data_IF_404886530697
#
_entry.id   IF_404886530697
#
_cell.length_a   1.000
_cell.length_b   1.000
_cell.length_c   1.000
_cell.angle_alpha   90.00
_cell.angle_beta   90.00
_cell.angle_gamma   90.00
#
_symmetry.space_group_name_H-M   'P 1'
#
loop_
_entity.id
_entity.type
_entity.pdbx_description
1 polymer ?
#
# COMPACT_ATOMS: atom_id res chain seq x y z
N UNK A 1 11.31 9.08 17.97
CA UNK A 1 10.61 10.22 17.83
C UNK A 1 11.72 11.15 17.15
N UNK A 2 13.06 11.43 17.78
CA UNK A 2 14.18 12.40 17.37
C UNK A 2 14.00 12.77 15.75
N UNK A 3 14.07 11.80 15.13
CA UNK A 3 14.43 11.77 13.68
C UNK A 3 12.82 11.95 12.54
N UNK A 4 11.42 11.55 13.05
CA UNK A 4 10.10 11.60 13.18
C UNK A 4 9.69 13.18 12.93
N UNK A 5 10.18 13.36 14.27
CA UNK A 5 9.55 14.97 14.31
C UNK A 5 9.98 16.26 13.71
N UNK A 6 11.08 15.90 12.88
CA UNK A 6 11.98 16.82 11.73
C UNK A 6 12.01 16.66 10.59
N UNK A 7 10.94 15.81 10.08
CA UNK A 7 10.15 15.20 8.57
C UNK A 7 9.33 16.31 8.66
N UNK A 8 9.94 17.52 7.49
CA UNK A 8 8.91 18.45 7.34
C UNK A 8 8.89 18.28 5.16
N UNK A 9 7.32 17.97 5.05
CA UNK A 9 7.47 17.46 3.78
C UNK A 9 5.89 17.75 3.47
N UNK A 10 5.35 18.00 2.18
CA UNK A 10 4.29 18.50 1.94
C UNK A 10 3.43 16.94 1.58
N UNK A 11 4.03 16.02 1.66
CA UNK A 11 3.61 14.51 1.77
C UNK A 11 3.43 13.48 2.55
N UNK A 12 4.01 14.37 3.60
CA UNK A 12 3.72 13.83 5.02
C UNK A 12 2.85 14.14 6.47
N UNK A 13 2.33 13.82 7.26
CA UNK A 13 1.57 14.56 8.30
C UNK A 13 2.40 14.75 9.28
N UNK A 14 2.63 15.73 9.28
CA UNK A 14 3.01 16.48 10.46
C UNK A 14 2.86 16.16 12.04
N UNK A 15 4.14 15.85 12.49
CA UNK A 15 3.62 15.52 14.21
C UNK A 15 3.84 16.50 14.72
N UNK A 16 2.87 17.14 15.63
CA UNK A 16 2.81 17.98 16.17
C UNK A 16 3.50 17.95 18.12
N UNK A 17 3.58 16.98 18.63
CA UNK A 17 4.12 16.63 19.44
C UNK A 17 3.57 15.20 19.82
N UNK A 18 4.44 14.58 21.17
CA UNK A 18 3.81 13.66 22.18
C UNK A 18 4.07 13.63 23.60
N UNK A 19 3.19 12.67 24.11
CA UNK A 19 3.29 12.46 25.68
C UNK A 19 3.43 10.90 26.03
N UNK A 20 4.56 10.86 26.80
CA UNK A 20 5.08 9.62 27.07
C UNK A 20 5.35 9.49 28.33
N UNK A 21 4.31 7.93 29.08
CA UNK A 21 5.02 7.69 30.76
C UNK A 21 4.74 6.43 30.10
N UNK A 22 5.12 5.57 31.81
CA UNK A 22 4.88 3.98 31.51
C UNK A 22 3.50 3.67 31.24
N UNK A 23 2.57 4.82 31.57
CA UNK A 23 1.06 3.97 31.63
C UNK A 23 0.29 4.16 30.29
N UNK A 24 0.80 5.06 29.59
CA UNK A 24 0.62 6.07 28.32
C UNK A 24 1.20 6.63 27.46
N UNK A 25 1.25 6.44 25.93
CA UNK A 25 1.91 6.58 25.00
C UNK A 25 0.88 7.07 23.98
N UNK A 26 1.18 8.57 23.85
CA UNK A 26 0.08 9.64 22.74
C UNK A 26 1.14 10.18 22.01
N UNK A 27 0.96 10.35 20.52
CA UNK A 27 0.90 11.48 19.07
C UNK A 27 0.10 11.99 19.16
N UNK A 28 0.27 13.10 18.89
CA UNK A 28 -0.52 14.11 18.43
C UNK A 28 0.03 15.10 17.06
N UNK A 29 -0.79 14.83 16.15
CA UNK A 29 -0.81 15.20 14.68
C UNK A 29 -1.57 16.12 13.77
N UNK A 30 -1.44 16.72 12.80
CA UNK A 30 -2.34 17.31 12.28
C UNK A 30 -3.35 16.79 12.23
N UNK A 31 -4.80 16.99 12.29
CA UNK A 31 -5.85 16.63 11.55
C UNK A 31 -6.11 16.45 10.06
N UNK A 32 -6.27 15.61 9.07
CA UNK A 32 -6.65 15.78 7.94
C UNK A 32 -7.21 14.82 7.75
N UNK A 33 -8.60 15.72 7.53
CA UNK A 33 -10.14 15.55 6.56
C UNK A 33 -9.72 14.28 5.78
N UNK A 34 -11.08 13.30 6.02
CA UNK A 34 -10.74 12.07 4.87
C UNK A 34 -10.51 10.37 5.78
N UNK A 35 -11.06 9.62 5.18
CA UNK A 35 -11.09 8.60 5.82
C UNK A 35 -9.43 7.88 5.56
N UNK A 36 -8.47 8.05 6.76
CA UNK A 36 -7.45 7.51 6.34
C UNK A 36 -7.71 6.20 5.33
N UNK A 37 -6.69 5.43 4.91
CA UNK A 37 -6.70 4.57 3.98
C UNK A 37 -6.23 2.94 5.31
N UNK A 38 -6.84 3.29 6.55
CA UNK A 38 -6.45 2.53 7.41
C UNK A 38 -6.63 1.15 7.25
N UNK A 39 -7.16 0.74 6.45
CA UNK A 39 -8.02 -0.92 5.86
C UNK A 39 -7.26 -1.34 5.00
N UNK A 40 -6.16 -0.71 4.72
CA UNK A 40 -5.11 -0.97 3.71
C UNK A 40 -4.24 -1.91 4.31
N UNK A 41 -4.03 -3.25 3.93
CA UNK A 41 -3.46 -4.46 4.68
C UNK A 41 -2.04 -4.22 4.36
N UNK A 42 -1.46 -3.12 3.73
CA UNK A 42 0.58 -2.48 3.69
C UNK A 42 0.65 -3.04 5.28
N UNK A 43 0.28 -2.37 6.07
CA UNK A 43 0.60 -2.58 7.56
C UNK A 43 0.83 -3.22 7.74
N UNK A 44 -0.11 -4.81 7.30
CA UNK A 44 0.12 -5.89 7.70
C UNK A 44 1.18 -6.62 6.75
N UNK A 45 0.99 -6.49 5.44
CA UNK A 45 2.06 -7.32 4.67
C UNK A 45 3.49 -6.75 4.69
N UNK A 46 3.60 -5.56 4.79
CA UNK A 46 5.12 -5.04 5.55
C UNK A 46 5.56 -5.59 6.92
N UNK A 47 4.51 -5.88 7.75
CA UNK A 47 5.19 -6.78 9.06
C UNK A 47 5.32 -7.96 8.34
N UNK A 48 4.86 -8.79 7.66
CA UNK A 48 5.23 -10.37 7.00
C UNK A 48 6.36 -10.16 6.08
N UNK A 49 6.32 -9.19 5.39
CA UNK A 49 8.08 -9.55 4.46
C UNK A 49 9.20 -8.88 5.05
N UNK A 50 8.81 -8.08 6.02
CA UNK A 50 10.16 -7.51 6.74
C UNK A 50 10.37 -7.81 8.22
N UNK A 51 9.67 -9.21 8.75
CA UNK A 51 9.94 -9.72 9.83
C UNK A 51 10.87 -10.31 10.07
N UNK A 52 12.03 -10.80 8.78
CA UNK A 52 12.92 -12.44 8.53
C UNK A 52 13.79 -11.34 8.31
N UNK A 53 13.48 -10.57 7.20
CA UNK A 53 14.74 -9.82 6.39
C UNK A 53 15.41 -8.43 7.14
N UNK A 54 16.60 -8.15 6.82
CA UNK A 54 17.61 -6.97 7.53
C UNK A 54 16.36 -5.50 6.76
N UNK A 55 15.89 -4.90 7.85
CA UNK A 55 15.01 -3.32 7.27
C UNK A 55 16.02 -2.86 6.48
N UNK A 56 15.51 -2.57 5.12
CA UNK A 56 16.33 -1.29 4.46
C UNK A 56 15.23 -0.81 3.63
N UNK A 57 15.49 0.02 2.79
CA UNK A 57 15.01 1.14 2.01
C UNK A 57 14.13 0.51 0.94
N UNK A 58 15.23 -0.62 0.74
CA UNK A 58 13.90 -1.45 -0.41
C UNK A 58 12.36 -2.18 0.70
N UNK A 59 12.17 -2.02 1.60
CA UNK A 59 10.90 -2.62 2.41
C UNK A 59 10.01 -1.46 1.93
N UNK A 60 10.71 -0.41 1.70
CA UNK A 60 9.93 0.94 1.64
C UNK A 60 9.39 1.11 0.02
N UNK A 61 10.01 0.51 -1.10
CA UNK A 61 10.08 0.11 -2.15
C UNK A 61 8.88 -0.61 -2.37
N UNK A 62 8.94 -2.42 -1.81
CA UNK A 62 8.07 -3.40 -2.01
C UNK A 62 7.10 -2.47 -1.40
N UNK A 63 6.71 -1.86 -0.06
CA UNK A 63 5.60 -1.96 0.68
C UNK A 63 4.53 -0.67 -0.69
N UNK A 64 5.22 0.50 -0.80
CA UNK A 64 4.70 1.33 -2.15
C UNK A 64 4.29 0.39 -2.82
N UNK A 65 4.76 -0.35 -4.00
CA UNK A 65 4.66 -1.31 -4.90
C UNK A 65 3.02 -2.19 -4.72
N UNK A 66 3.21 -2.64 -3.72
CA UNK A 66 2.21 -3.32 -3.11
C UNK A 66 0.22 -2.25 -2.55
N UNK A 67 1.01 -1.28 -1.71
CA UNK A 67 0.38 0.13 -1.77
C UNK A 67 -0.49 0.59 -3.24
N UNK A 68 0.34 0.57 -4.51
CA UNK A 68 -0.11 1.16 -5.78
C UNK A 68 -0.83 -0.10 -6.46
N UNK A 69 -0.86 -1.22 -6.06
CA UNK A 69 -1.63 -2.51 -6.68
C UNK A 69 -3.26 -2.15 -6.12
N UNK A 70 -3.08 -2.35 -4.73
CA UNK A 70 -4.31 -2.19 -3.73
C UNK A 70 -4.72 -1.21 -4.41
N UNK A 71 -4.75 0.14 -4.08
CA UNK A 71 -5.39 1.34 -4.82
C UNK A 71 -5.75 1.20 -6.32
N UNK A 72 -5.53 0.36 -7.42
CA UNK A 72 -5.57 0.77 -8.88
C UNK A 72 -6.61 -0.20 -9.28
N UNK A 73 -6.39 -1.72 -7.97
CA UNK A 73 -7.46 -2.71 -8.57
C UNK A 73 -8.70 -2.41 -7.48
N UNK A 74 -8.82 -1.75 -6.40
CA UNK A 74 -9.30 -1.66 -5.33
C UNK A 74 -9.74 -2.96 -4.56
N UNK A 75 -8.72 -3.74 -4.73
CA UNK A 75 -8.45 -5.34 -3.97
C UNK A 75 -7.48 -5.47 -3.08
N UNK A 76 -7.62 -6.36 -2.00
CA UNK A 76 -6.08 -6.64 -1.08
C UNK A 76 -5.40 -7.24 -1.36
N UNK A 77 -4.15 -7.03 -1.45
CA UNK A 77 -2.76 -7.79 -1.34
C UNK A 77 -2.76 -9.51 -1.94
N UNK A 78 -3.66 -9.63 -0.33
CA UNK A 78 -3.82 -10.79 0.04
C UNK A 78 -5.28 -11.47 0.48
N UNK A 79 -5.86 -12.38 -0.35
CA UNK A 79 -7.24 -12.69 0.33
C UNK A 79 -6.80 -14.41 0.05
N UNK A 80 -7.22 -14.32 1.63
CA UNK A 80 -7.80 -16.14 2.10
C UNK A 80 -9.20 -16.55 2.18
N UNK A 81 -8.84 -17.82 0.76
CA UNK A 81 -10.26 -18.34 0.76
C UNK A 81 -10.35 -19.83 1.40
N UNK A 82 -10.89 -20.77 1.56
CA UNK A 82 -11.13 -22.02 2.68
C UNK A 82 -10.24 -22.82 2.05
N UNK A 83 -9.73 -22.65 1.12
CA UNK A 83 -8.52 -23.96 0.67
C UNK A 83 -7.09 -23.27 -0.23
N UNK A 84 -7.05 -21.84 0.04
CA UNK A 84 -6.20 -21.29 -0.95
C UNK A 84 -6.05 -20.00 -0.43
N UNK A 85 -4.72 -19.44 -1.24
CA UNK A 85 -4.23 -17.93 -1.09
C UNK A 85 -3.82 -16.99 -2.06
N UNK A 86 -4.91 -16.14 -2.76
CA UNK A 86 -4.38 -15.25 -3.66
C UNK A 86 -3.96 -14.18 -2.88
N UNK A 87 -2.57 -14.24 -4.24
CA UNK A 87 -1.84 -13.22 -4.00
C UNK A 87 -2.04 -12.04 -4.98
N UNK A 88 -2.53 -11.12 -5.21
CA UNK A 88 -3.06 -9.77 -5.81
C UNK A 88 -1.71 -9.65 -6.98
N UNK A 89 -0.38 -9.63 -6.58
CA UNK A 89 0.48 -9.34 -7.46
C UNK A 89 0.52 -10.67 -8.36
N UNK A 90 0.65 -11.70 -8.28
CA UNK A 90 0.28 -12.92 -9.21
C UNK A 90 -0.69 -13.11 -10.39
N UNK A 91 -2.13 -12.86 -9.62
CA UNK A 91 -3.02 -12.65 -10.13
C UNK A 91 -3.54 -11.47 -11.51
N UNK A 92 -2.55 -10.19 -11.20
CA UNK A 92 -2.30 -8.89 -11.98
C UNK A 92 -0.84 -9.28 -12.97
N UNK A 93 -0.46 -9.80 -12.61
CA UNK A 93 0.96 -10.06 -13.45
C UNK A 93 0.20 -11.52 -14.48
N UNK A 94 -0.48 -12.44 -14.39
CA UNK A 94 -1.06 -13.17 -15.58
C UNK A 94 -1.91 -12.20 -16.00
N UNK A 95 -2.76 -11.42 -15.57
CA UNK A 95 -3.57 -10.63 -16.49
C UNK A 95 -3.42 -9.68 -17.13
N UNK A 96 -2.27 -9.29 -16.97
CA UNK A 96 -1.50 -8.08 -17.74
C UNK A 96 -0.61 -8.81 -18.96
N UNK A 97 -0.40 -10.14 -18.90
CA UNK A 97 0.16 -10.99 -19.53
C UNK A 97 -0.99 -11.60 -20.68
N UNK A 98 -1.85 -11.90 -20.26
CA UNK A 98 -3.27 -12.18 -21.32
C UNK A 98 -4.08 -10.50 -22.21
N UNK A 99 -3.12 -9.58 -21.33
CA UNK A 99 -4.23 -8.14 -21.85
C UNK A 99 -5.36 -8.09 -21.56
N UNK A 100 -5.34 -8.70 -19.72
CA UNK A 100 -6.95 -8.56 -19.23
C UNK A 100 -7.09 -7.44 -18.77
N UNK A 101 -6.62 -6.14 -18.42
CA UNK A 101 -6.01 -5.07 -17.53
C UNK A 101 -7.38 -4.55 -17.15
N UNK A 102 -8.10 -4.51 -18.32
CA UNK A 102 -9.84 -3.89 -17.20
C UNK A 102 -10.56 -4.76 -16.27
N UNK A 103 -10.20 -6.03 -16.49
CA UNK A 103 -10.43 -6.95 -14.83
C UNK A 103 -9.79 -6.39 -13.52
N UNK A 104 -8.64 -5.88 -13.95
CA UNK A 104 -7.62 -5.91 -12.41
C UNK A 104 -7.92 -4.38 -12.29
N UNK A 105 -8.63 -2.98 -13.16
CA UNK A 105 -8.93 -1.99 -12.65
C UNK A 105 -10.35 -1.65 -11.39
N UNK A 106 -10.35 -1.11 -10.43
CA UNK A 106 -11.15 -1.02 -9.64
C UNK A 106 -12.54 -0.60 -10.50
N UNK A 107 -13.61 -2.14 -9.83
CA UNK A 107 -15.01 -1.65 -10.96
C UNK A 107 -15.83 -0.52 -10.10
N UNK A 108 -15.09 0.56 -9.09
CA UNK A 108 -16.14 2.00 -9.08
C UNK A 108 -16.11 2.74 -9.52
N UNK A 109 -14.69 2.41 -10.70
CA UNK A 109 -14.40 3.40 -11.87
C UNK A 109 -15.44 3.32 -12.90
N UNK A 110 -16.12 2.08 -12.95
CA UNK A 110 -16.82 1.88 -13.98
C UNK A 110 -16.50 2.14 -15.32
N UNK A 111 -15.27 1.25 -15.97
CA UNK A 111 -14.53 1.45 -17.04
C UNK A 111 -14.25 3.18 -17.59
N UNK A 112 -14.25 4.54 -16.22
CA UNK A 112 -13.77 5.22 -16.39
C UNK A 112 -12.63 5.59 -16.59
N UNK A 113 -11.45 4.79 -17.06
CA UNK A 113 -9.91 5.40 -17.21
C UNK A 113 -9.36 4.99 -18.50
N UNK A 114 -8.38 5.76 -18.65
CA UNK A 114 -7.56 5.22 -20.17
C UNK A 114 -6.72 3.86 -19.81
N UNK A 115 -7.13 3.12 -20.58
CA UNK A 115 -5.94 1.45 -20.35
C UNK A 115 -4.29 2.15 -20.22
N UNK A 116 -4.17 3.19 -21.21
CA UNK A 116 -3.17 3.52 -21.43
C UNK A 116 -2.43 4.07 -20.27
N UNK A 117 -3.06 4.54 -19.37
CA UNK A 117 -2.13 4.81 -18.18
C UNK A 117 -2.84 4.10 -16.77
N UNK A 118 -3.24 2.53 -16.97
CA UNK A 118 -3.03 2.03 -16.11
C UNK A 118 -2.13 0.97 -16.02
N UNK A 119 -2.33 0.41 -17.42
CA UNK A 119 -1.15 -0.53 -17.93
C UNK A 119 0.36 -0.15 -17.21
N UNK A 120 0.96 1.34 -17.13
CA UNK A 120 2.36 1.83 -16.59
C UNK A 120 2.12 1.35 -14.82
N UNK A 121 0.94 2.22 -14.83
CA UNK A 121 0.54 1.84 -13.34
C UNK A 121 0.65 0.47 -12.35
N UNK A 122 0.29 -0.38 -12.73
CA UNK A 122 0.35 -2.15 -12.89
C UNK A 122 1.42 -2.53 -12.54
N UNK A 123 2.48 -1.90 -14.02
CA UNK A 123 3.34 -2.20 -13.63
C UNK A 123 4.54 -1.99 -12.57
N UNK A 124 4.26 -0.95 -12.55
CA UNK A 124 5.29 -0.17 -11.91
C UNK A 124 4.73 -1.10 -10.40
N UNK A 125 3.85 -0.91 -10.39
CA UNK A 125 3.17 -1.86 -8.89
C UNK A 125 3.61 -3.26 -8.79
N UNK A 126 3.64 -4.25 -9.72
CA UNK A 126 4.82 -5.13 -10.15
C UNK A 126 5.91 -5.37 -9.46
N UNK A 127 6.40 -4.01 -10.32
CA UNK A 127 8.00 -3.83 -10.40
C UNK A 127 9.17 -3.95 -8.96
N UNK A 128 7.91 -3.07 -8.36
CA UNK A 128 7.96 -2.37 -6.96
C UNK A 128 8.04 -3.53 -5.60
N UNK A 129 6.81 -4.23 -5.96
CA UNK A 129 6.07 -5.17 -5.27
C UNK A 129 6.82 -6.52 -5.34
N UNK A 130 8.04 -6.77 -5.64
CA UNK A 130 8.78 -7.96 -6.32
C UNK A 130 9.92 -8.44 -5.21
#
# INVERSE_FOLDING_TARGET
MRKLGKLMHKNIIKIKGYYWTQSLQLLSYEFVSGEAYTDISMGTTLKFACRTVKITEKCDVYGFGILVLEVVTGKRPVEYAEDDVMVLSETVREGLEEGRVEEFVDGRLRANFPAEEAIPVLKLGLVCGS
#
